data_IF_191625332477
#
_entry.id   IF_191625332477
#
_cell.length_a   1.000
_cell.length_b   1.000
_cell.length_c   1.000
_cell.angle_alpha   90.00
_cell.angle_beta   90.00
_cell.angle_gamma   90.00
#
_symmetry.space_group_name_H-M   'P 1'
#
loop_
_entity.id
_entity.type
_entity.pdbx_description
1 polymer ?
#
# COMPACT_ATOMS: atom_id res chain seq x y z
N UNK A 1 -14.14 -6.85 16.13
CA UNK A 1 -13.59 -5.43 15.60
C UNK A 1 -14.37 -4.26 15.34
N UNK A 2 -13.55 -3.09 15.31
CA UNK A 2 -13.58 -1.95 15.04
C UNK A 2 -14.33 -1.81 13.60
N UNK A 3 -15.59 -1.63 13.11
CA UNK A 3 -15.68 -0.97 12.16
C UNK A 3 -16.39 0.11 12.09
N UNK A 4 -15.93 1.11 11.12
CA UNK A 4 -16.12 2.40 11.26
C UNK A 4 -17.94 3.00 11.77
N UNK A 5 -18.23 3.32 12.14
CA UNK A 5 -19.90 3.55 13.01
C UNK A 5 -20.32 4.31 11.50
N UNK A 6 -20.25 5.26 10.84
CA UNK A 6 -20.52 5.72 9.43
C UNK A 6 -20.84 4.64 8.54
N UNK A 7 -19.91 3.28 7.99
CA UNK A 7 -20.76 2.71 7.34
C UNK A 7 -21.32 1.35 8.17
N UNK A 8 -21.28 1.56 9.01
CA UNK A 8 -22.56 0.54 9.65
C UNK A 8 -23.90 1.47 10.16
N UNK A 9 -24.40 2.62 10.34
CA UNK A 9 -25.28 3.92 9.76
C UNK A 9 -25.91 3.41 8.00
N UNK A 10 -25.54 2.78 7.68
CA UNK A 10 -25.81 2.56 6.11
C UNK A 10 -26.55 1.49 5.89
N UNK A 11 -26.38 0.80 7.31
CA UNK A 11 -27.94 -0.58 7.63
C UNK A 11 -29.47 0.17 7.60
N UNK A 12 -30.50 -0.47 6.91
CA UNK A 12 -31.73 0.27 7.54
C UNK A 12 -32.52 -0.84 8.42
N UNK A 13 -33.41 -0.28 9.62
CA UNK A 13 -33.92 -1.30 10.25
C UNK A 13 -33.98 -2.58 10.34
N UNK A 14 -33.91 -2.60 8.73
CA UNK A 14 -34.40 -4.55 8.26
C UNK A 14 -33.26 -5.41 8.46
N UNK A 15 -31.86 -4.62 8.98
CA UNK A 15 -31.04 -5.34 9.64
C UNK A 15 -30.28 -5.19 11.00
N UNK A 16 -29.89 -6.72 11.51
CA UNK A 16 -29.61 -6.40 13.15
C UNK A 16 -28.52 -6.72 12.99
N UNK A 17 -27.51 -5.59 13.39
CA UNK A 17 -26.39 -5.77 13.52
C UNK A 17 -25.64 -6.12 14.95
N UNK A 18 -26.55 -6.54 16.07
CA UNK A 18 -26.02 -7.12 17.15
C UNK A 18 -26.35 -8.56 17.54
N UNK A 19 -26.21 -9.22 16.59
CA UNK A 19 -26.46 -10.85 16.13
C UNK A 19 -25.16 -11.87 16.11
N UNK A 20 -25.10 -12.73 16.82
CA UNK A 20 -23.67 -13.42 17.27
C UNK A 20 -23.30 -14.14 15.80
N UNK A 21 -22.12 -14.73 16.14
CA UNK A 21 -21.43 -14.82 14.76
C UNK A 21 -21.74 -16.09 14.42
N UNK A 22 -22.54 -16.97 15.67
CA UNK A 22 -22.90 -18.63 14.98
C UNK A 22 -24.13 -18.49 14.23
N UNK A 23 -25.18 -17.32 14.51
CA UNK A 23 -26.46 -17.00 13.89
C UNK A 23 -26.22 -15.84 12.87
N UNK A 24 -25.16 -15.23 12.46
CA UNK A 24 -24.89 -14.09 11.89
C UNK A 24 -25.34 -14.79 10.02
N UNK A 25 -26.24 -13.81 8.95
CA UNK A 25 -25.86 -14.42 7.61
C UNK A 25 -24.79 -13.62 6.97
N UNK A 26 -24.27 -12.35 7.62
CA UNK A 26 -23.44 -11.17 7.00
C UNK A 26 -22.29 -11.23 7.82
N UNK A 27 -21.39 -11.08 7.92
CA UNK A 27 -20.06 -10.58 8.69
C UNK A 27 -19.21 -9.83 8.55
N UNK A 28 -19.09 -8.67 8.47
CA UNK A 28 -18.34 -7.52 8.78
C UNK A 28 -16.41 -7.90 9.15
N UNK A 29 -15.65 -7.42 8.58
CA UNK A 29 -14.50 -8.01 9.07
C UNK A 29 -13.61 -6.83 9.16
N UNK A 30 -12.47 -6.51 10.01
CA UNK A 30 -11.26 -5.40 9.36
C UNK A 30 -9.85 -6.45 9.68
N UNK A 31 -9.41 -7.07 10.91
CA UNK A 31 -8.83 -7.70 11.02
C UNK A 31 -8.58 -8.79 11.84
N UNK A 32 -9.35 -9.31 12.85
CA UNK A 32 -9.70 -10.66 13.09
C UNK A 32 -9.39 -11.88 12.03
N UNK A 33 -8.78 -12.69 12.66
CA UNK A 33 -8.53 -13.79 12.27
C UNK A 33 -9.13 -14.49 12.14
N UNK A 34 -9.82 -15.20 10.94
CA UNK A 34 -10.96 -16.17 10.77
C UNK A 34 -10.75 -17.57 10.33
N UNK A 35 -9.10 -18.10 9.98
CA UNK A 35 -8.36 -19.11 9.82
C UNK A 35 -9.25 -20.23 10.85
N UNK A 36 -9.27 -20.14 11.96
CA UNK A 36 -10.19 -21.08 13.07
C UNK A 36 -11.37 -20.82 14.23
N UNK A 37 -12.18 -20.46 13.13
CA UNK A 37 -13.94 -19.94 13.03
C UNK A 37 -14.50 -21.15 12.53
N UNK A 38 -15.73 -21.64 13.23
CA UNK A 38 -16.39 -22.64 12.81
C UNK A 38 -17.26 -21.39 11.69
N UNK A 39 -17.50 -21.46 10.84
CA UNK A 39 -18.49 -20.88 10.33
C UNK A 39 -19.69 -21.40 9.94
N UNK A 40 -20.89 -20.36 10.49
CA UNK A 40 -22.18 -20.90 10.79
C UNK A 40 -22.81 -21.41 9.30
N UNK A 41 -23.92 -22.58 9.72
CA UNK A 41 -24.54 -22.91 8.61
C UNK A 41 -25.54 -21.43 7.74
N UNK A 42 -25.83 -20.48 8.38
CA UNK A 42 -26.67 -19.45 7.91
C UNK A 42 -25.81 -18.08 7.50
N UNK A 43 -24.19 -18.68 7.12
CA UNK A 43 -23.53 -17.58 6.36
C UNK A 43 -23.13 -17.35 4.72
N UNK A 44 -23.77 -16.48 4.51
CA UNK A 44 -24.14 -16.39 3.30
C UNK A 44 -22.52 -15.17 2.79
N UNK A 45 -22.06 -14.60 3.38
CA UNK A 45 -21.01 -13.18 3.14
C UNK A 45 -20.46 -13.03 3.95
N UNK A 46 -19.18 -12.34 4.06
CA UNK A 46 -18.16 -12.09 4.66
C UNK A 46 -17.29 -10.96 3.57
N UNK A 47 -17.83 -9.55 4.49
CA UNK A 47 -16.91 -8.42 3.86
C UNK A 47 -16.51 -7.87 4.39
N UNK A 48 -14.61 -7.96 3.80
CA UNK A 48 -13.28 -6.91 4.55
C UNK A 48 -13.68 -5.51 4.44
N UNK A 49 -13.21 -4.81 5.26
CA UNK A 49 -13.45 -3.48 5.06
C UNK A 49 -11.40 -2.98 5.08
N UNK A 50 -11.64 -3.45 4.11
CA UNK A 50 -9.74 -3.19 3.35
C UNK A 50 -9.78 -4.68 3.02
N UNK A 51 -8.46 -3.83 1.55
CA UNK A 51 -7.87 -4.93 0.02
C UNK A 51 -7.58 -5.98 0.51
N UNK A 52 -6.44 -6.18 1.26
CA UNK A 52 -6.21 -8.01 1.67
C UNK A 52 -7.22 -8.41 2.48
N UNK A 53 -6.90 -9.65 2.54
CA UNK A 53 -8.15 -10.88 2.93
C UNK A 53 -7.13 -12.18 3.60
N UNK A 54 -5.76 -12.06 3.63
CA UNK A 54 -4.75 -12.97 4.59
C UNK A 54 -5.47 -13.21 5.89
N UNK A 55 -6.58 -12.50 6.54
CA UNK A 55 -7.22 -12.99 7.64
C UNK A 55 -8.65 -14.14 7.23
N UNK A 56 -8.94 -14.60 6.12
CA UNK A 56 -9.95 -15.16 6.11
C UNK A 56 -9.73 -16.36 4.94
N UNK A 57 -10.23 -17.25 5.61
CA UNK A 57 -10.22 -18.58 4.76
C UNK A 57 -10.90 -18.69 3.65
N UNK A 58 -10.00 -18.43 2.23
CA UNK A 58 -11.23 -18.22 1.07
C UNK A 58 -11.60 -19.19 0.65
N UNK A 59 -11.01 -20.41 1.00
CA UNK A 59 -10.98 -21.87 0.16
C UNK A 59 -12.66 -22.72 1.14
N UNK A 60 -12.09 -22.14 2.17
CA UNK A 60 -13.32 -22.92 3.19
C UNK A 60 -14.48 -22.43 3.08
N UNK A 61 -14.42 -20.89 2.93
CA UNK A 61 -15.80 -19.80 2.11
C UNK A 61 -15.94 -20.43 0.57
N UNK A 62 -15.26 -20.29 -0.06
CA UNK A 62 -15.84 -20.94 -1.69
C UNK A 62 -16.70 -22.87 -1.38
N UNK A 63 -15.87 -23.45 -0.95
CA UNK A 63 -16.41 -24.48 -0.29
C UNK A 63 -17.68 -24.70 0.34
N UNK A 64 -18.07 -23.77 1.24
CA UNK A 64 -19.28 -23.48 1.84
C UNK A 64 -20.24 -22.86 1.03
N UNK A 65 -19.87 -22.75 0.54
CA UNK A 65 -20.79 -21.39 -0.87
C UNK A 65 -20.81 -19.78 0.00
N UNK A 66 -20.01 -19.51 0.76
CA UNK A 66 -19.68 -18.38 1.07
C UNK A 66 -19.45 -17.31 -0.18
N UNK A 67 -19.72 -16.07 0.24
CA UNK A 67 -19.42 -15.33 -0.99
C UNK A 67 -18.35 -14.49 -0.16
N UNK A 68 -16.89 -14.06 -0.41
CA UNK A 68 -16.32 -13.21 0.31
C UNK A 68 -15.44 -11.61 -0.36
N UNK A 69 -16.23 -10.58 -0.04
CA UNK A 69 -15.85 -9.18 -0.67
C UNK A 69 -14.40 -8.49 0.26
N UNK A 70 -14.07 -7.48 -0.41
CA UNK A 70 -12.84 -6.72 -0.40
C UNK A 70 -13.06 -5.81 -0.88
N UNK A 71 -12.72 -4.61 -0.31
CA UNK A 71 -12.99 -2.80 -0.36
C UNK A 71 -11.57 -2.46 -1.60
N UNK A 72 -11.40 -2.48 -2.61
CA UNK A 72 -10.16 -2.53 -3.70
C UNK A 72 -10.50 -1.28 -3.68
N UNK A 73 -9.20 -0.74 -3.80
CA UNK A 73 -9.33 1.33 -3.96
C UNK A 73 -9.70 1.97 -2.61
N UNK A 74 -10.65 1.55 -1.84
CA UNK A 74 -11.20 1.95 -0.54
C UNK A 74 -9.75 3.32 0.15
N UNK A 75 -8.80 2.73 0.51
CA UNK A 75 -7.93 2.93 1.19
C UNK A 75 -6.99 3.90 0.32
N UNK A 76 -6.89 3.82 -1.60
CA UNK A 76 -5.78 4.06 -1.96
C UNK A 76 -5.58 5.27 -1.83
N UNK A 77 -5.86 6.79 -1.65
CA UNK A 77 -5.80 7.87 -1.49
C UNK A 77 -4.98 8.04 -0.46
N UNK A 78 -4.79 7.32 0.83
CA UNK A 78 -4.64 7.24 2.06
C UNK A 78 -2.75 6.74 1.56
N UNK A 79 -2.83 5.18 1.16
CA UNK A 79 -1.23 4.90 0.86
C UNK A 79 -0.88 5.60 0.07
N UNK A 80 -1.50 6.43 -1.01
CA UNK A 80 -0.77 7.54 -1.84
C UNK A 80 0.02 8.31 -1.02
N UNK A 81 -1.03 9.19 -0.51
CA UNK A 81 -0.06 10.00 0.67
C UNK A 81 1.04 9.71 1.32
N UNK A 82 0.71 8.56 1.95
CA UNK A 82 2.02 7.88 3.05
C UNK A 82 3.47 7.53 1.53
N UNK A 83 3.20 7.27 0.52
CA UNK A 83 3.97 7.05 -0.93
C UNK A 83 4.62 8.40 -0.92
N UNK A 84 4.09 9.59 -1.05
CA UNK A 84 4.47 10.68 -1.54
C UNK A 84 5.84 11.69 -0.49
N UNK A 85 4.33 11.34 0.71
CA UNK A 85 5.93 11.54 2.08
C UNK A 85 6.84 11.00 2.27
N UNK A 86 7.10 9.33 2.29
CA UNK A 86 8.13 8.41 1.94
C UNK A 86 9.03 9.13 0.92
N UNK A 87 8.87 9.40 -0.47
CA UNK A 87 9.44 10.25 -1.53
C UNK A 87 10.58 11.17 -1.01
N UNK A 88 9.67 12.40 -0.39
CA UNK A 88 10.19 12.88 0.27
C UNK A 88 11.58 12.85 1.17
N UNK A 89 10.72 11.93 2.33
CA UNK A 89 11.76 11.59 3.67
C UNK A 89 13.29 11.13 2.87
N UNK A 90 12.74 10.23 2.55
CA UNK A 90 14.34 9.97 1.13
C UNK A 90 14.61 10.63 0.73
N UNK A 91 14.22 11.71 0.08
CA UNK A 91 15.12 13.13 -0.47
C UNK A 91 15.66 13.88 0.33
N UNK A 92 15.28 13.80 1.32
CA UNK A 92 16.12 14.46 2.70
C UNK A 92 15.83 13.98 3.95
N UNK A 93 16.89 14.49 4.82
CA UNK A 93 16.77 13.96 6.00
C UNK A 93 16.07 14.90 6.84
N UNK A 94 14.66 14.70 6.67
CA UNK A 94 13.93 15.80 8.08
C UNK A 94 14.00 15.18 8.67
N UNK A 95 13.71 13.98 9.58
CA UNK A 95 13.69 13.07 10.46
C UNK A 95 15.10 13.37 11.45
N UNK A 96 16.42 13.01 10.97
CA UNK A 96 17.82 13.36 11.27
C UNK A 96 17.65 14.66 11.58
N UNK A 97 17.18 15.43 10.59
CA UNK A 97 17.55 16.95 11.46
C UNK A 97 16.57 17.77 12.70
N UNK A 98 15.56 16.84 12.69
CA UNK A 98 14.38 17.18 13.75
C UNK A 98 15.01 16.33 15.06
N UNK A 99 15.37 15.37 14.73
CA UNK A 99 16.01 14.58 16.21
C UNK A 99 17.55 15.72 16.43
N UNK A 100 18.36 16.00 15.96
CA UNK A 100 19.04 16.49 15.95
C UNK A 100 18.74 18.09 16.64
N UNK A 101 18.14 18.92 16.11
CA UNK A 101 17.48 20.01 17.12
C UNK A 101 16.85 19.76 18.41
N UNK A 102 16.33 18.41 18.43
CA UNK A 102 15.51 17.73 19.82
C UNK A 102 16.76 17.94 21.04
N UNK A 103 17.54 16.94 20.07
CA UNK A 103 19.17 16.45 20.94
C UNK A 103 19.89 17.61 21.61
N UNK A 104 19.71 19.10 20.67
CA UNK A 104 20.48 20.20 21.36
C UNK A 104 19.78 21.33 21.62
N UNK A 105 18.03 21.30 22.12
CA UNK A 105 17.59 21.90 22.69
C UNK A 105 18.37 22.83 24.05
N UNK A 106 18.88 22.35 24.55
CA UNK A 106 19.65 22.38 26.01
C UNK A 106 20.33 23.81 25.30
N UNK A 107 20.92 23.95 24.44
CA UNK A 107 22.31 25.01 23.55
C UNK A 107 21.28 26.33 23.38
N UNK A 108 21.79 26.91 24.25
CA UNK A 108 21.33 28.49 24.04
C UNK A 108 21.60 29.32 23.00
N UNK A 109 23.06 28.82 22.57
CA UNK A 109 23.36 29.17 20.86
C UNK A 109 22.82 28.28 19.20
N UNK A 110 21.39 27.47 20.23
CA UNK A 110 21.43 26.49 18.91
C UNK A 110 21.05 27.13 17.53
N UNK A 111 20.48 28.23 17.38
CA UNK A 111 20.37 29.13 15.89
C UNK A 111 21.70 29.20 15.43
N UNK A 112 22.40 29.57 16.00
CA UNK A 112 23.75 29.42 15.09
C UNK A 112 24.84 28.23 14.70
N UNK A 113 24.74 27.24 16.11
CA UNK A 113 24.44 25.50 15.74
C UNK A 113 23.98 25.35 14.70
N UNK A 114 22.88 25.72 14.23
CA UNK A 114 21.91 24.85 13.11
C UNK A 114 22.82 25.84 11.90
N UNK A 115 22.66 26.49 11.72
CA UNK A 115 23.62 27.04 10.55
C UNK A 115 24.86 26.37 10.07
N UNK A 116 25.62 25.78 10.89
CA UNK A 116 26.88 24.45 11.01
C UNK A 116 26.02 23.58 10.39
N UNK A 117 25.77 22.74 11.40
CA UNK A 117 24.93 21.53 11.53
C UNK A 117 24.17 21.22 10.19
N UNK A 118 23.04 22.31 9.45
CA UNK A 118 22.63 22.29 8.57
C UNK A 118 22.74 21.28 7.17
N UNK A 119 24.28 21.59 6.75
CA UNK A 119 25.00 20.95 5.90
C UNK A 119 24.92 19.39 5.83
N UNK A 120 24.70 18.46 7.06
CA UNK A 120 24.81 17.22 7.20
C UNK A 120 23.49 16.99 6.87
N UNK A 121 22.06 17.28 6.72
CA UNK A 121 20.80 16.90 6.60
C UNK A 121 20.60 17.71 5.55
N UNK A 122 21.23 17.76 4.28
CA UNK A 122 21.42 18.48 2.92
C UNK A 122 21.03 17.17 2.20
N UNK A 123 20.04 17.38 1.19
CA UNK A 123 19.28 16.33 0.17
C UNK A 123 19.02 17.02 -1.08
N UNK A 124 18.31 16.54 -1.88
CA UNK A 124 18.45 16.81 -3.17
C UNK A 124 16.25 16.46 -3.42
N UNK A 125 15.98 17.51 -4.60
CA UNK A 125 14.61 18.17 -5.00
C UNK A 125 14.69 16.38 -5.63
N UNK A 126 13.49 16.20 -5.99
CA UNK A 126 12.34 15.27 -7.04
C UNK A 126 12.04 15.97 -8.27
N UNK A 127 11.32 17.49 -7.94
CA UNK A 127 11.47 17.33 -9.40
C UNK A 127 12.57 17.21 -10.71
N UNK A 128 12.47 16.36 -11.54
CA UNK A 128 12.83 16.47 -12.91
C UNK A 128 14.12 14.97 -12.70
N UNK A 129 13.23 14.39 -11.35
CA UNK A 129 13.88 12.90 -11.33
C UNK A 129 12.81 12.02 -11.79
N UNK A 130 13.71 11.05 -12.21
CA UNK A 130 13.00 9.89 -12.80
C UNK A 130 11.99 9.02 -11.59
N UNK A 131 10.66 8.38 -11.57
CA UNK A 131 10.17 7.64 -10.70
C UNK A 131 9.49 6.66 -12.04
N UNK A 132 9.71 4.95 -11.18
CA UNK A 132 9.13 4.27 -11.83
C UNK A 132 8.27 3.68 -11.22
N UNK A 133 7.11 3.31 -11.57
CA UNK A 133 5.46 3.31 -10.65
C UNK A 133 5.46 1.58 -11.64
N UNK A 134 5.89 0.47 -10.00
CA UNK A 134 5.30 -0.97 -11.21
C UNK A 134 4.69 -1.16 -10.33
N UNK A 135 3.13 -1.65 -10.90
CA UNK A 135 1.49 -2.09 -10.81
C UNK A 135 0.80 -0.03 -10.91
N UNK A 136 -0.04 -0.14 -11.89
CA UNK A 136 -0.75 0.85 -12.22
C UNK A 136 -2.25 1.04 -11.49
N UNK A 137 -2.49 -0.04 -10.37
CA UNK A 137 -3.61 -0.59 -9.88
C UNK A 137 -4.27 0.79 -9.41
N UNK A 138 -5.25 0.57 -8.25
CA UNK A 138 -6.03 1.51 -7.79
C UNK A 138 -4.49 2.43 -6.79
N UNK A 139 -3.65 2.44 -6.48
CA UNK A 139 -2.77 2.91 -5.70
C UNK A 139 -2.18 3.40 -6.91
N UNK A 140 -1.03 2.54 -7.42
CA UNK A 140 -0.44 3.13 -8.42
C UNK A 140 -0.57 4.40 -9.35
N UNK A 141 -1.54 4.42 -10.20
CA UNK A 141 -2.35 4.98 -10.83
C UNK A 141 -2.47 6.94 -10.16
N UNK A 142 -2.68 6.44 -8.79
CA UNK A 142 -2.65 7.87 -7.89
C UNK A 142 -1.28 8.42 -7.70
N UNK A 143 -0.50 8.07 -7.13
CA UNK A 143 0.76 7.73 -7.33
C UNK A 143 2.11 8.29 -8.50
N UNK A 144 1.38 8.02 -9.51
CA UNK A 144 1.98 8.18 -11.02
C UNK A 144 1.44 9.65 -11.20
N UNK A 145 0.09 9.74 -10.86
CA UNK A 145 -0.32 11.27 -11.78
C UNK A 145 0.06 12.29 -10.69
N UNK A 146 -0.12 12.21 -9.09
CA UNK A 146 0.66 12.75 -8.09
C UNK A 146 2.08 13.20 -8.30
N UNK A 147 2.60 12.39 -9.13
CA UNK A 147 4.70 12.20 -9.15
C UNK A 147 4.52 13.31 -10.34
N UNK A 148 3.85 13.34 -11.24
CA UNK A 148 3.57 14.26 -12.27
C UNK A 148 3.51 15.25 -11.74
N UNK A 149 2.65 15.43 -10.88
CA UNK A 149 2.21 17.05 -10.80
C UNK A 149 3.49 17.65 -9.86
N UNK A 150 3.86 16.99 -8.98
CA UNK A 150 5.23 17.15 -8.66
C UNK A 150 6.44 17.38 -9.15
N UNK A 151 6.23 16.97 -10.43
CA UNK A 151 7.14 17.83 -11.81
C UNK A 151 8.36 16.81 -11.99
N UNK A 152 8.18 15.13 -11.64
CA UNK A 152 9.04 14.19 -12.13
C UNK A 152 8.40 13.76 -13.57
N UNK A 153 9.27 12.84 -13.87
CA UNK A 153 9.31 12.26 -14.92
C UNK A 153 8.34 10.81 -14.53
N UNK A 154 7.95 10.64 -14.96
CA UNK A 154 7.06 9.07 -14.44
C UNK A 154 7.19 8.21 -15.34
N UNK A 155 7.32 6.80 -15.56
CA UNK A 155 7.53 6.01 -15.83
C UNK A 155 6.68 4.59 -15.26
N UNK A 156 5.74 4.15 -15.88
CA UNK A 156 4.42 3.38 -15.51
C UNK A 156 4.69 2.06 -16.62
N UNK A 157 5.04 0.43 -15.52
CA UNK A 157 4.37 -0.14 -15.94
C UNK A 157 3.68 -1.19 -15.41
N UNK A 158 2.78 -1.74 -16.23
CA UNK A 158 1.72 -2.61 -16.03
C UNK A 158 1.05 -3.52 -16.90
N UNK A 159 1.62 -5.16 -17.12
CA UNK A 159 1.57 -5.69 -18.13
C UNK A 159 -0.27 -6.01 -18.12
N UNK A 160 -1.09 -6.08 -17.07
CA UNK A 160 -2.85 -6.20 -17.01
C UNK A 160 -3.08 -5.41 -16.71
N UNK A 161 -2.70 -3.71 -17.02
CA UNK A 161 -3.66 -2.38 -16.77
C UNK A 161 -4.93 -2.91 -17.64
N UNK A 162 -6.12 -2.22 -16.65
CA UNK A 162 -7.23 -2.19 -17.11
C UNK A 162 -7.38 -1.08 -18.15
N UNK A 163 -8.65 -1.03 -19.43
CA UNK A 163 -8.53 0.14 -20.06
C UNK A 163 -9.32 1.27 -18.96
N UNK A 164 -10.09 0.85 -17.98
CA UNK A 164 -11.10 2.07 -17.34
C UNK A 164 -9.74 2.69 -16.44
N UNK A 165 -8.81 2.13 -15.79
CA UNK A 165 -7.35 2.82 -15.13
C UNK A 165 -6.60 3.62 -16.50
N UNK A 166 -5.80 2.85 -17.65
CA UNK A 166 -5.49 3.50 -18.50
C UNK A 166 -6.28 5.43 -18.85
N UNK A 167 -7.04 5.14 -18.44
CA UNK A 167 -8.35 6.42 -19.28
C UNK A 167 -7.52 7.36 -18.34
N UNK A 168 -7.50 6.85 -16.57
CA UNK A 168 -7.27 7.90 -15.10
C UNK A 168 -5.96 8.09 -15.39
N UNK A 169 -4.56 7.70 -15.92
CA UNK A 169 -3.86 8.26 -16.08
C UNK A 169 -3.04 9.47 -16.61
N UNK A 170 -2.31 10.22 -16.20
CA UNK A 170 -1.94 11.49 -17.52
C UNK A 170 -1.31 10.62 -18.19
N UNK A 171 -1.46 11.70 -19.42
CA UNK A 171 -0.81 10.99 -20.99
C UNK A 171 0.52 11.50 -20.91
N UNK A 172 1.26 12.08 -19.77
CA UNK A 172 2.27 12.42 -19.40
C UNK A 172 2.94 11.27 -18.60
N UNK A 173 2.71 9.72 -18.62
CA UNK A 173 3.55 9.47 -17.80
C UNK A 173 4.21 8.73 -19.02
N UNK A 174 4.71 7.89 -19.06
CA UNK A 174 5.55 7.09 -19.86
C UNK A 174 5.35 5.70 -19.38
N UNK A 175 4.74 4.70 -21.07
CA UNK A 175 4.72 4.02 -20.55
C UNK A 175 5.72 2.66 -21.11
N UNK A 176 6.02 1.61 -20.38
CA UNK A 176 7.23 1.02 -20.06
C UNK A 176 6.80 -0.99 -20.25
N UNK A 177 6.71 -1.27 -21.49
CA UNK A 177 6.26 -2.62 -21.79
C UNK A 177 7.48 -3.60 -20.85
N UNK A 178 8.61 -3.26 -20.87
CA UNK A 178 10.02 -4.37 -19.91
C UNK A 178 10.17 -3.45 -18.71
N UNK A 179 9.42 -4.12 -17.28
CA UNK A 179 10.12 -3.51 -16.48
C UNK A 179 11.74 -3.34 -16.09
N UNK A 180 12.17 -4.16 -16.54
CA UNK A 180 14.12 -3.64 -16.83
C UNK A 180 14.32 -2.14 -17.17
N UNK A 181 13.67 -1.62 -18.02
CA UNK A 181 14.18 -0.26 -18.53
C UNK A 181 13.27 0.30 -17.14
N UNK A 182 12.66 -0.06 -16.28
CA UNK A 182 12.29 0.90 -14.56
C UNK A 182 14.09 0.94 -14.09
N UNK A 183 14.35 -0.32 -13.91
CA UNK A 183 14.96 -1.01 -13.26
C UNK A 183 16.87 0.39 -13.66
N UNK A 184 16.56 -0.06 -15.42
CA UNK A 184 17.91 1.34 -15.93
C UNK A 184 17.89 2.69 -15.58
N UNK A 185 16.55 2.69 -15.91
CA UNK A 185 16.22 4.42 -15.86
C UNK A 185 15.81 5.26 -14.94
N UNK A 186 15.30 4.48 -13.53
CA UNK A 186 14.49 5.38 -12.49
C UNK A 186 15.38 5.82 -11.08
N UNK A 187 15.32 6.88 -11.03
CA UNK A 187 16.46 7.45 -10.02
C UNK A 187 15.61 6.98 -8.48
N UNK A 188 14.11 6.70 -8.32
CA UNK A 188 12.86 6.46 -7.73
C UNK A 188 12.60 5.25 -8.23
N UNK A 189 12.09 4.48 -7.57
CA UNK A 189 10.88 3.32 -7.80
C UNK A 189 10.02 2.76 -6.60
N UNK A 190 9.17 2.40 -7.23
CA UNK A 190 7.75 2.36 -6.11
C UNK A 190 7.11 0.97 -6.62
N UNK A 191 6.79 0.19 -5.69
CA UNK A 191 6.07 -1.29 -5.80
C UNK A 191 4.57 -1.32 -5.47
N UNK A 192 3.81 -1.27 -6.35
CA UNK A 192 2.48 -1.57 -6.41
C UNK A 192 1.29 -2.67 -7.07
N UNK A 193 2.37 -3.57 -6.83
CA UNK A 193 1.99 -5.15 -7.19
C UNK A 193 1.38 -5.85 -6.34
N UNK A 194 0.26 -7.14 -6.46
CA UNK A 194 0.00 -8.25 -5.46
C UNK A 194 1.45 -8.96 -5.74
N UNK A 195 1.23 -9.72 -4.53
CA UNK A 195 2.26 -10.74 -4.28
C UNK A 195 1.75 -11.85 -4.89
N UNK A 196 2.05 -12.10 -5.53
CA UNK A 196 2.18 -13.63 -6.24
C UNK A 196 3.52 -14.50 -6.81
N UNK A 197 3.48 -15.71 -7.02
CA UNK A 197 4.81 -16.74 -7.57
C UNK A 197 5.87 -15.79 -8.42
N UNK A 198 4.68 -14.63 -9.62
CA UNK A 198 5.65 -14.12 -10.55
C UNK A 198 6.37 -12.96 -10.02
N UNK A 199 5.70 -12.38 -9.16
CA UNK A 199 6.11 -10.95 -8.52
C UNK A 199 7.12 -11.37 -6.64
N UNK A 200 7.18 -12.21 -6.93
CA UNK A 200 7.71 -12.72 -5.16
C UNK A 200 9.68 -12.29 -5.31
N UNK A 201 10.03 -11.73 -4.94
CA UNK A 201 11.46 -11.50 -5.05
C UNK A 201 12.12 -10.99 -6.22
N UNK A 202 10.66 -10.15 -6.95
CA UNK A 202 10.93 -9.26 -8.33
C UNK A 202 12.13 -7.98 -7.88
N UNK A 203 12.92 -7.52 -6.71
CA UNK A 203 13.35 -6.95 -6.27
C UNK A 203 14.35 -7.82 -5.79
N UNK A 204 15.39 -8.15 -6.60
CA UNK A 204 16.61 -9.81 -6.47
C UNK A 204 17.79 -8.86 -6.79
N UNK A 205 18.61 -9.45 -6.50
CA UNK A 205 20.28 -9.36 -6.37
C UNK A 205 20.72 -8.79 -8.03
N UNK A 206 20.03 -9.60 -8.79
CA UNK A 206 19.59 -9.40 -10.29
C UNK A 206 19.42 -8.26 -10.92
N UNK A 207 18.41 -7.51 -10.45
CA UNK A 207 17.14 -6.75 -10.43
C UNK A 207 18.20 -5.37 -9.87
N UNK A 208 18.53 -5.37 -8.84
CA UNK A 208 19.21 -4.20 -8.59
C UNK A 208 20.65 -4.30 -8.82
N UNK A 209 21.60 -4.96 -9.18
CA UNK A 209 22.42 -4.85 -9.76
C UNK A 209 21.86 -4.36 -11.78
N UNK A 210 21.05 -4.06 -12.28
CA UNK A 210 20.81 -3.17 -13.07
C UNK A 210 20.51 -2.15 -12.93
N UNK A 211 19.87 -1.60 -11.62
CA UNK A 211 19.39 -0.45 -11.24
C UNK A 211 20.21 0.90 -11.56
N UNK A 212 20.15 2.23 -11.23
CA UNK A 212 21.10 3.07 -11.04
C UNK A 212 22.10 3.21 -9.41
N UNK A 213 23.05 3.47 -9.35
CA UNK A 213 23.69 3.71 -8.08
C UNK A 213 23.07 5.13 -7.90
N UNK A 214 22.40 4.73 -6.34
CA UNK A 214 21.88 5.19 -5.75
C UNK A 214 20.46 5.96 -5.67
N UNK A 215 19.77 4.30 -5.99
CA UNK A 215 18.09 4.44 -6.21
C UNK A 215 17.54 4.53 -5.14
N UNK A 216 16.26 4.97 -4.90
CA UNK A 216 15.51 4.95 -3.79
C UNK A 216 14.44 4.33 -4.57
N UNK A 217 14.19 3.27 -2.99
CA UNK A 217 13.23 1.95 -3.45
C UNK A 217 11.87 2.44 -2.51
N UNK A 218 10.86 2.37 -2.70
CA UNK A 218 9.85 2.11 -1.60
C UNK A 218 8.40 1.16 -2.07
N UNK A 219 8.43 0.49 -0.86
CA UNK A 219 7.64 -0.73 -0.83
C UNK A 219 6.31 -0.79 0.20
N UNK A 220 5.52 -0.08 -0.25
CA UNK A 220 3.93 -0.01 0.17
C UNK A 220 2.90 -1.20 -0.21
N UNK A 221 3.23 -2.00 -0.80
CA UNK A 221 2.79 -3.71 -1.13
C UNK A 221 2.96 -4.33 -0.60
N UNK A 222 3.50 -5.44 -0.46
CA UNK A 222 3.87 -6.68 0.16
C UNK A 222 5.71 -6.94 0.60
N UNK A 223 5.90 -7.08 1.84
CA UNK A 223 6.88 -7.39 2.08
C UNK A 223 8.02 -8.55 1.04
N UNK A 224 7.53 -9.44 0.83
CA UNK A 224 8.11 -10.55 0.07
C UNK A 224 8.37 -10.05 -1.05
N UNK A 225 7.84 -8.63 -1.85
CA UNK A 225 8.21 -8.39 -3.01
C UNK A 225 9.95 -8.59 -3.19
N UNK A 226 10.78 -7.78 -1.99
CA UNK A 226 11.99 -7.96 -2.28
C UNK A 226 12.70 -8.79 -1.37
N UNK A 227 13.77 -9.34 -2.01
CA UNK A 227 15.05 -9.90 -1.47
C UNK A 227 15.99 -9.18 -0.27
N UNK A 228 15.21 -9.17 0.64
CA UNK A 228 16.33 -8.71 1.73
C UNK A 228 17.54 -8.56 1.86
N UNK A 229 18.28 -9.91 1.73
CA UNK A 229 19.20 -9.97 1.91
C UNK A 229 20.51 -9.12 0.81
N UNK A 230 20.20 -9.52 -0.83
CA UNK A 230 20.30 -8.29 -1.58
C UNK A 230 19.76 -6.95 -1.19
N UNK A 231 18.76 -6.65 -0.61
CA UNK A 231 18.57 -5.07 -0.72
C UNK A 231 19.85 -4.33 0.29
N UNK A 232 19.89 -5.51 1.17
CA UNK A 232 21.01 -4.95 2.65
C UNK A 232 22.21 -4.81 2.65
N UNK A 233 22.32 -5.84 1.57
CA UNK A 233 24.17 -5.68 1.05
C UNK A 233 24.13 -4.03 0.20
N UNK A 234 22.92 -4.01 -0.44
CA UNK A 234 23.17 -2.72 -1.87
C UNK A 234 22.77 -1.29 -1.08
N UNK A 235 22.08 -1.87 0.44
CA UNK A 235 21.98 -0.34 1.21
C UNK A 235 23.57 0.01 1.70
N UNK A 236 24.12 -1.25 2.19
CA UNK A 236 25.65 -1.09 2.63
C UNK A 236 27.06 -0.63 1.78
N UNK A 237 26.84 -0.93 0.10
CA UNK A 237 27.54 -0.42 -0.55
C UNK A 237 27.52 1.00 -1.71
N UNK A 238 25.83 1.20 -1.12
CA UNK A 238 25.13 2.87 -1.29
C UNK A 238 24.54 2.81 -2.88
N UNK A 239 24.23 1.06 -3.01
CA UNK A 239 23.57 1.08 -4.94
C UNK A 239 22.25 1.36 -4.55
N UNK A 240 21.60 1.24 -3.35
CA UNK A 240 20.10 1.51 -2.86
C UNK A 240 20.98 2.72 -2.33
N UNK A 241 20.31 3.48 -2.38
CA UNK A 241 20.79 5.12 -1.41
C UNK A 241 19.76 4.63 -0.02
N UNK A 242 18.26 4.72 -0.23
CA UNK A 242 17.28 4.34 0.81
C UNK A 242 16.33 3.50 -0.22
N UNK A 243 16.18 2.66 0.89
CA UNK A 243 14.78 2.19 1.38
C UNK A 243 13.36 2.70 2.23
N UNK A 244 12.65 2.44 1.40
CA UNK A 244 11.41 3.01 2.74
C UNK A 244 10.14 2.10 2.30
N UNK A 245 9.84 1.43 3.59
CA UNK A 245 8.84 0.23 3.75
C UNK A 245 7.99 0.39 4.81
N UNK A 246 6.42 -0.33 4.59
CA UNK A 246 5.45 0.12 5.45
C UNK A 246 5.36 -1.81 6.42
N UNK A 247 6.81 -2.40 5.95
CA UNK A 247 6.64 -3.94 6.42
C UNK A 247 7.80 -4.03 7.42
N UNK A 248 7.27 -3.63 9.01
CA UNK A 248 8.64 -4.40 9.81
C UNK A 248 8.87 -5.61 10.05
N UNK A 249 10.48 -5.98 10.27
CA UNK A 249 10.59 -6.86 10.31
C UNK A 249 12.28 -6.72 11.44
N UNK A 250 12.69 -7.52 12.03
CA UNK A 250 14.07 -7.63 12.69
C UNK A 250 15.27 -6.95 11.70
N UNK A 251 15.25 -7.46 10.44
CA UNK A 251 16.51 -7.51 9.26
C UNK A 251 16.41 -6.00 8.82
N UNK A 252 15.43 -5.03 8.27
CA UNK A 252 15.09 -4.23 7.85
C UNK A 252 14.64 -3.01 8.67
N UNK A 253 14.21 -3.16 10.30
CA UNK A 253 14.17 -2.16 11.28
C UNK A 253 15.66 -2.23 11.49
N UNK A 254 16.41 -2.59 11.55
CA UNK A 254 18.25 -2.38 12.46
C UNK A 254 19.01 -1.95 11.05
N UNK A 255 18.42 -1.85 9.89
CA UNK A 255 19.40 -1.35 8.91
C UNK A 255 19.89 -0.01 8.57
N UNK A 256 20.84 0.28 7.95
CA UNK A 256 21.40 1.35 7.82
C UNK A 256 20.49 1.89 6.50
N UNK A 257 19.81 3.64 6.45
CA UNK A 257 19.46 3.92 5.29
C UNK A 257 18.23 3.35 5.04
N UNK A 258 17.09 2.51 5.82
CA UNK A 258 15.97 1.87 5.83
C UNK A 258 15.22 3.18 6.45
N UNK A 259 13.72 3.64 6.14
CA UNK A 259 12.81 4.37 6.84
C UNK A 259 11.57 3.30 7.12
N UNK A 260 11.21 2.61 7.97
CA UNK A 260 10.38 1.57 8.44
C UNK A 260 9.02 1.92 8.89
N UNK A 261 8.32 2.15 8.68
CA UNK A 261 6.83 2.30 9.10
C UNK A 261 5.64 1.22 9.82
N UNK A 262 5.08 1.12 10.88
CA UNK A 262 4.78 0.08 11.03
C UNK A 262 3.08 0.09 10.49
N UNK A 263 2.91 -0.45 9.18
CA UNK A 263 1.87 -0.79 8.44
C UNK A 263 1.35 0.34 8.26
N UNK A 264 1.27 1.83 8.00
CA UNK A 264 0.08 2.95 8.56
C UNK A 264 0.30 3.06 7.61
N UNK A 265 0.28 2.77 6.21
CA UNK A 265 -0.29 2.93 4.96
C UNK A 265 -1.95 3.58 4.34
N UNK A 266 -2.87 2.37 5.22
CA UNK A 266 -4.14 2.72 4.93
C UNK A 266 -4.71 3.24 6.28
N UNK A 267 -3.92 3.52 7.30
CA UNK A 267 -4.47 3.99 8.52
C UNK A 267 -4.59 5.45 8.96
N UNK A 268 -5.76 5.97 8.29
CA UNK A 268 -6.24 7.14 8.35
C UNK A 268 -8.32 6.83 8.53
N UNK A 269 -8.61 8.12 9.48
CA UNK A 269 -9.45 7.93 9.59
C UNK A 269 -10.77 8.15 8.07
N UNK A 270 -10.63 8.87 7.02
CA UNK A 270 -10.81 8.46 5.25
C UNK A 270 -11.02 7.41 4.78
N UNK A 271 -9.50 6.39 5.41
CA UNK A 271 -9.28 5.18 4.75
C UNK A 271 -10.15 4.27 5.54
N UNK A 272 -10.72 4.47 6.84
CA UNK A 272 -11.20 3.01 7.38
C UNK A 272 -12.56 3.58 7.25
N UNK A 273 -13.46 4.71 6.76
CA UNK A 273 -14.65 4.82 6.46
C UNK A 273 -14.85 4.73 5.15
N UNK A 274 -13.92 4.85 4.37
CA UNK A 274 -14.68 4.36 3.04
C UNK A 274 -14.57 3.21 2.93
N UNK A 275 -13.36 2.15 3.36
CA UNK A 275 -13.62 1.23 3.61
C UNK A 275 -15.16 0.43 4.61
N UNK A 276 -14.87 0.80 5.99
CA UNK A 276 -15.96 0.49 6.02
C UNK A 276 -17.73 0.70 4.92
N UNK A 277 -18.06 2.19 4.53
CA UNK A 277 -18.85 2.28 3.55
C UNK A 277 -18.98 1.34 2.34
N UNK A 278 -17.82 1.12 1.92
CA UNK A 278 -17.63 0.40 0.94
C UNK A 278 -18.10 -1.75 1.31
N UNK A 279 -17.17 -1.91 2.57
CA UNK A 279 -17.96 -3.45 2.50
C UNK A 279 -19.73 -3.44 3.08
N UNK A 280 -20.40 -2.27 3.69
CA UNK A 280 -21.40 -2.19 4.02
C UNK A 280 -22.18 -2.28 2.75
N UNK A 281 -21.94 -1.32 1.37
CA UNK A 281 -22.52 -1.28 0.06
C UNK A 281 -22.14 -2.75 -0.61
N UNK A 282 -21.54 -3.49 -0.55
CA UNK A 282 -21.42 -4.97 -0.95
C UNK A 282 -22.04 -6.03 -0.39
N UNK A 283 -22.00 -6.04 0.80
CA UNK A 283 -23.00 -7.20 1.40
C UNK A 283 -24.61 -6.45 1.16
N UNK A 284 -24.76 -5.35 1.08
CA UNK A 284 -25.97 -5.32 0.92
C UNK A 284 -26.59 -5.41 -0.11
N UNK A 285 -26.16 -5.02 -1.11
CA UNK A 285 -26.33 -5.46 -2.22
C UNK A 285 -26.18 -6.61 -3.13
N UNK A 286 -25.47 -7.46 -2.11
CA UNK A 286 -25.36 -9.05 -2.53
C UNK A 286 -26.66 -9.56 -1.63
N UNK A 287 -26.87 -8.71 -0.39
CA UNK A 287 -28.48 -9.62 0.64
C UNK A 287 -29.59 -9.43 0.03
N UNK A 288 -29.59 -8.11 -0.56
CA UNK A 288 -31.02 -7.54 -0.99
C UNK A 288 -31.28 -7.99 -3.22
N UNK A 289 -30.18 -8.05 -3.77
CA UNK A 289 -30.00 -7.92 -4.93
C UNK A 289 -29.29 -9.22 -5.40
N UNK A 290 -28.83 -10.34 -4.69
CA UNK A 290 -28.03 -11.29 -4.77
C UNK A 290 -26.43 -10.94 -5.66
N UNK A 291 -26.22 -9.43 -6.02
CA UNK A 291 -25.17 -9.29 -6.98
C UNK A 291 -23.77 -9.31 -6.18
N UNK A 292 -22.92 -9.85 -7.26
CA UNK A 292 -21.67 -9.93 -6.69
C UNK A 292 -20.30 -9.01 -7.00
N UNK A 293 -19.97 -8.47 -6.54
CA UNK A 293 -19.23 -7.19 -6.72
C UNK A 293 -18.19 -6.90 -6.43
N UNK A 294 -16.99 -7.42 -6.52
CA UNK A 294 -15.67 -7.38 -5.90
C UNK A 294 -15.30 -8.79 -5.15
N UNK A 295 -15.75 -9.65 -5.29
CA UNK A 295 -15.61 -10.76 -4.79
C UNK A 295 -14.06 -11.09 -5.12
N UNK A 296 -13.48 -11.78 -4.27
CA UNK A 296 -12.51 -12.54 -4.16
C UNK A 296 -11.73 -13.79 -4.15
N UNK A 297 -13.51 -14.77 -3.95
CA UNK A 297 -13.52 -16.20 -3.97
C UNK A 297 -14.40 -16.60 -5.35
N UNK A 298 -15.18 -15.37 -5.67
CA UNK A 298 -16.53 -15.88 -7.31
C UNK A 298 -16.47 -14.54 -7.98
N UNK A 299 -16.54 -15.09 -9.46
CA UNK A 299 -16.57 -14.09 -10.27
C UNK A 299 -17.67 -13.08 -10.24
N UNK A 300 -17.49 -12.00 -10.46
CA UNK A 300 -18.38 -10.43 -10.79
C UNK A 300 -19.76 -11.47 -11.41
N UNK A 301 -21.10 -10.60 -10.82
CA UNK A 301 -22.33 -11.14 -11.52
C UNK A 301 -23.55 -10.21 -10.82
N UNK A 302 -24.00 -10.20 -11.97
CA UNK A 302 -25.17 -8.79 -11.83
C UNK A 302 -26.54 -10.38 -11.69
N UNK A 303 -27.53 -9.97 -10.79
CA UNK A 303 -28.72 -10.41 -10.66
C UNK A 303 -29.88 -9.81 -11.43
#
# INVERSE_FOLDING_TARGET
NNIASVGLDLFSDDYNTESSFEDAQAVLVRSAKMHDMELGDNLLAIARAGAGVNNIPLDKCAESGIVVFNTPGANANAVKEQVLAAMLLASRDLIGGNEWVKANKDDADIAKATEKAKKAFAGQEIKGKKLGVIGLGAIGQLVANAAIALGMEVYGYDPYISVDTAWKLSREIKHIANVEDIFKECDYITLHVPLLDSTKGMISKDSIAMMKDGVVLLNFSRDLLVDETALIDALEIGKVKKYVTDFANPTVAGAKNTLVTPHLGASTAESEDNCACMAVKELRDYLENGNIHNSVNYPNCDM
#
